data_IF_271596323230
#
_entry.id   IF_271596323230
#
_cell.length_a   1.000
_cell.length_b   1.000
_cell.length_c   1.000
_cell.angle_alpha   90.00
_cell.angle_beta   90.00
_cell.angle_gamma   90.00
#
_symmetry.space_group_name_H-M   'P 1'
#
loop_
_entity.id
_entity.type
_entity.pdbx_description
1 polymer ?
#
# COMPACT_ATOMS: atom_id res chain seq x y z
N UNK A 1 19.30 -3.42 -28.07
CA UNK A 1 20.56 -3.61 -27.19
C UNK A 1 20.64 -2.85 -26.48
N UNK A 2 19.87 -2.85 -24.93
CA UNK A 2 19.64 -1.94 -24.12
C UNK A 2 20.27 -2.32 -22.50
N UNK A 3 21.46 -1.65 -22.12
CA UNK A 3 21.75 -2.16 -20.85
C UNK A 3 21.17 -1.49 -20.00
N UNK A 4 20.63 -2.90 -18.75
CA UNK A 4 20.24 -2.60 -17.78
C UNK A 4 21.00 -2.98 -16.60
N UNK A 5 21.58 -1.19 -15.93
CA UNK A 5 21.93 -1.40 -14.45
C UNK A 5 21.42 -2.60 -13.30
N UNK A 6 22.44 -2.70 -12.29
CA UNK A 6 21.13 -3.44 -11.83
C UNK A 6 20.49 -2.49 -10.55
N UNK A 7 19.53 -2.71 -10.28
CA UNK A 7 18.40 -2.18 -9.04
C UNK A 7 17.89 -1.14 -10.06
N UNK A 8 17.64 -0.82 -11.24
CA UNK A 8 16.80 -0.39 -12.06
C UNK A 8 14.95 -0.60 -12.10
N UNK A 9 14.04 0.71 -11.83
CA UNK A 9 12.59 0.71 -11.59
C UNK A 9 12.46 1.25 -13.11
N UNK A 10 11.70 0.06 -14.00
CA UNK A 10 11.39 0.74 -15.30
C UNK A 10 9.83 1.23 -15.51
N UNK A 11 9.15 2.23 -15.72
CA UNK A 11 8.38 2.44 -15.73
C UNK A 11 7.75 2.29 -17.12
N UNK A 12 6.78 1.59 -17.47
CA UNK A 12 6.22 1.24 -19.10
C UNK A 12 5.15 1.86 -18.97
N UNK A 13 4.78 2.89 -20.10
CA UNK A 13 3.58 3.60 -20.08
C UNK A 13 3.09 2.57 -21.52
N UNK A 14 1.90 2.02 -21.70
CA UNK A 14 1.04 1.39 -22.74
C UNK A 14 0.48 1.93 -23.29
N UNK A 15 0.12 2.72 -24.52
CA UNK A 15 -0.91 3.28 -25.08
C UNK A 15 -1.26 2.17 -26.46
N UNK A 16 -2.57 1.74 -26.37
CA UNK A 16 -2.75 0.74 -27.16
C UNK A 16 -3.96 1.48 -28.36
N UNK A 17 -4.06 1.46 -29.18
CA UNK A 17 -4.45 2.21 -30.57
C UNK A 17 -5.38 1.13 -31.09
N UNK A 18 -6.77 1.22 -30.62
CA UNK A 18 -7.69 0.48 -31.66
C UNK A 18 -7.90 1.26 -32.90
N UNK A 19 -8.09 1.09 -34.00
CA UNK A 19 -8.32 1.93 -34.93
C UNK A 19 -9.77 1.13 -34.83
N UNK A 20 -10.77 2.54 -35.32
CA UNK A 20 -12.43 2.50 -35.66
C UNK A 20 -12.73 3.44 -36.17
N UNK A 21 -13.01 2.95 -37.76
CA UNK A 21 -13.50 3.51 -38.62
C UNK A 21 -14.82 4.87 -38.18
N UNK A 22 -14.48 6.07 -38.85
CA UNK A 22 -15.26 7.11 -38.38
C UNK A 22 -16.90 7.20 -38.39
N UNK A 23 -17.25 7.53 -37.22
CA UNK A 23 -18.63 7.79 -36.45
C UNK A 23 -18.46 8.40 -35.53
N UNK A 24 -18.85 10.10 -35.40
CA UNK A 24 -18.96 10.59 -34.54
C UNK A 24 -19.26 10.10 -33.26
N UNK A 25 -18.88 9.68 -32.03
CA UNK A 25 -19.28 9.31 -30.80
C UNK A 25 -18.34 9.60 -29.81
N UNK A 26 -18.65 10.67 -28.99
CA UNK A 26 -17.16 11.02 -27.95
C UNK A 26 -16.18 10.15 -27.73
N UNK A 27 -15.10 10.35 -27.59
CA UNK A 27 -13.90 9.39 -27.75
C UNK A 27 -13.97 9.32 -26.03
N UNK A 28 -14.13 7.85 -25.79
CA UNK A 28 -14.40 7.57 -24.38
C UNK A 28 -12.62 8.03 -24.07
N UNK A 29 -12.63 8.69 -22.75
CA UNK A 29 -11.15 9.03 -22.04
C UNK A 29 -10.35 7.32 -22.10
N UNK A 30 -9.24 7.33 -22.89
CA UNK A 30 -8.60 5.82 -22.57
C UNK A 30 -8.29 5.44 -21.38
N UNK A 31 -8.85 4.71 -21.08
CA UNK A 31 -8.38 4.47 -19.35
C UNK A 31 -6.86 4.38 -19.28
N UNK A 32 -5.99 5.59 -18.52
CA UNK A 32 -4.49 4.86 -18.98
C UNK A 32 -4.18 4.08 -17.41
N UNK A 33 -3.67 3.20 -18.23
CA UNK A 33 -3.26 1.79 -17.26
C UNK A 33 -1.37 2.49 -16.76
N UNK A 34 -1.14 2.56 -15.07
CA UNK A 34 0.32 2.53 -15.17
C UNK A 34 0.66 1.27 -14.40
N UNK A 35 2.13 0.94 -14.73
CA UNK A 35 2.76 -0.81 -14.20
C UNK A 35 3.84 0.28 -14.04
N UNK A 36 4.23 -0.19 -12.70
CA UNK A 36 5.56 -0.36 -11.95
C UNK A 36 6.40 -1.77 -11.68
N UNK A 37 7.49 -2.12 -12.54
CA UNK A 37 7.76 -3.11 -12.03
C UNK A 37 8.93 -3.07 -11.16
N UNK A 38 9.36 -4.50 -10.41
CA UNK A 38 10.25 -4.66 -9.35
C UNK A 38 10.83 -5.78 -9.63
N UNK A 39 12.21 -5.67 -9.30
CA UNK A 39 13.38 -6.21 -10.34
C UNK A 39 14.15 -6.84 -8.97
N UNK A 40 14.89 -8.00 -8.93
CA UNK A 40 15.85 -8.40 -8.19
C UNK A 40 17.48 -8.20 -8.86
N UNK A 41 18.76 -8.08 -8.32
CA UNK A 41 19.91 -8.16 -8.19
C UNK A 41 19.96 -8.58 -9.40
N UNK A 42 19.54 -9.74 -9.68
CA UNK A 42 19.41 -10.35 -11.24
C UNK A 42 18.59 -10.21 -12.35
N UNK A 43 17.85 -9.34 -12.13
CA UNK A 43 17.10 -8.71 -12.77
C UNK A 43 15.67 -9.18 -13.06
N UNK A 44 15.24 -10.11 -12.17
CA UNK A 44 14.17 -11.33 -12.44
C UNK A 44 13.05 -10.12 -11.42
N UNK A 45 11.66 -10.29 -12.35
CA UNK A 45 10.72 -9.53 -11.40
C UNK A 45 10.07 -10.41 -10.77
N UNK A 46 10.17 -9.41 -9.20
CA UNK A 46 9.34 -9.54 -8.01
C UNK A 46 8.19 -9.22 -7.92
N UNK A 47 7.59 -7.90 -8.41
CA UNK A 47 6.23 -7.04 -8.50
C UNK A 47 5.89 -6.93 -9.79
N UNK A 48 4.42 -6.41 -9.92
CA UNK A 48 4.03 -5.93 -10.63
C UNK A 48 3.34 -4.80 -9.90
N UNK A 49 2.83 -4.06 -9.65
CA UNK A 49 2.28 -2.58 -9.50
C UNK A 49 0.95 -2.32 -10.32
N UNK A 50 -0.07 -2.13 -10.73
CA UNK A 50 -0.99 -1.99 -12.06
C UNK A 50 -1.88 -0.82 -11.18
N UNK A 51 -1.75 0.63 -12.09
CA UNK A 51 -2.89 1.24 -11.23
C UNK A 51 -4.00 1.48 -12.87
N UNK A 52 -4.67 1.07 -12.68
CA UNK A 52 -6.04 1.37 -14.10
C UNK A 52 -6.88 2.14 -13.48
N UNK A 53 -7.29 3.15 -14.08
CA UNK A 53 -9.15 3.76 -13.58
C UNK A 53 -9.54 4.33 -12.07
N UNK A 54 -8.41 4.49 -11.16
CA UNK A 54 -8.06 4.36 -10.12
C UNK A 54 -8.56 3.05 -9.03
N UNK A 55 -8.26 2.11 -9.80
CA UNK A 55 -8.38 0.75 -9.11
C UNK A 55 -7.00 0.21 -9.49
N UNK A 56 -6.44 -0.09 -8.06
CA UNK A 56 -4.61 0.11 -7.45
C UNK A 56 -4.70 -1.56 -7.52
N UNK A 57 -3.70 -2.39 -8.15
CA UNK A 57 -3.50 -4.21 -7.27
C UNK A 57 -1.86 -3.58 -7.62
N UNK A 58 -1.53 -5.03 -6.84
CA UNK A 58 -0.46 -5.21 -6.64
C UNK A 58 -0.08 -6.81 -6.87
N UNK A 59 0.63 -7.30 -7.64
CA UNK A 59 1.01 -8.52 -7.54
C UNK A 59 2.58 -9.06 -7.17
N UNK A 60 2.61 -9.92 -6.46
CA UNK A 60 4.09 -10.52 -5.99
C UNK A 60 4.71 -11.53 -6.65
N UNK A 61 5.47 -11.99 -7.17
CA UNK A 61 6.48 -13.22 -7.05
C UNK A 61 7.31 -13.79 -6.07
N UNK A 62 7.06 -15.23 -5.59
CA UNK A 62 7.79 -15.85 -5.03
C UNK A 62 8.69 -16.97 -6.34
N UNK A 63 10.04 -17.05 -5.62
CA UNK A 63 11.18 -17.97 -6.38
C UNK A 63 11.14 -19.30 -5.96
N UNK A 64 11.15 -20.54 -6.23
CA UNK A 64 11.61 -21.59 -5.49
C UNK A 64 13.28 -21.38 -5.06
N UNK A 65 13.78 -22.60 -4.56
CA UNK A 65 15.33 -22.62 -4.65
C UNK A 65 16.02 -23.23 -6.08
N UNK A 66 15.16 -23.08 -7.24
CA UNK A 66 15.64 -23.25 -8.63
C UNK A 66 15.21 -22.41 -9.41
N UNK A 67 14.94 -21.16 -8.53
CA UNK A 67 14.70 -19.91 -9.33
C UNK A 67 13.55 -19.76 -10.16
N UNK A 68 12.95 -20.69 -9.96
CA UNK A 68 11.51 -20.95 -11.04
C UNK A 68 10.32 -20.04 -9.99
N UNK A 69 9.32 -19.40 -11.13
CA UNK A 69 8.15 -18.79 -10.30
C UNK A 69 7.57 -19.88 -9.63
N UNK A 70 7.76 -19.87 -8.11
CA UNK A 70 6.60 -21.03 -7.68
C UNK A 70 5.46 -20.43 -6.68
N UNK A 71 5.25 -19.01 -6.74
CA UNK A 71 4.12 -17.81 -6.33
C UNK A 71 3.66 -17.02 -6.77
N UNK A 72 2.67 -16.83 -7.41
CA UNK A 72 2.28 -15.68 -7.75
C UNK A 72 1.10 -14.94 -6.27
N UNK A 73 1.45 -13.97 -5.83
CA UNK A 73 0.69 -13.64 -5.10
C UNK A 73 -0.07 -11.90 -5.41
N UNK A 74 -1.49 -11.69 -5.53
CA UNK A 74 -2.26 -10.83 -6.00
C UNK A 74 -2.49 -9.95 -4.27
N UNK A 75 -1.81 -9.05 -4.42
CA UNK A 75 -2.39 -8.54 -3.19
C UNK A 75 -3.66 -7.79 -3.29
N UNK A 76 -4.30 -6.96 -2.49
CA UNK A 76 -5.77 -6.46 -2.84
C UNK A 76 -6.29 -5.77 -3.70
N UNK A 77 -6.89 -5.54 -4.74
CA UNK A 77 -7.63 -4.74 -5.24
C UNK A 77 -8.12 -3.07 -4.40
N UNK A 78 -7.24 -1.80 -4.71
CA UNK A 78 -8.14 -1.19 -3.79
C UNK A 78 -8.75 -0.33 -4.83
N UNK A 79 -9.65 0.52 -4.46
CA UNK A 79 -10.70 1.83 -4.94
C UNK A 79 -9.76 2.75 -4.70
N UNK A 80 -8.44 2.82 -3.76
CA UNK A 80 -7.44 4.10 -3.66
C UNK A 80 -6.00 3.65 -2.80
N UNK A 81 -5.16 3.95 -3.30
CA UNK A 81 -4.09 3.74 -2.77
C UNK A 81 -2.88 5.46 -2.89
N UNK A 82 -2.31 4.91 -1.86
CA UNK A 82 -1.00 6.27 -1.48
C UNK A 82 0.30 5.37 -1.08
N UNK A 83 1.28 5.67 -1.84
CA UNK A 83 2.89 5.42 -1.06
C UNK A 83 2.79 6.33 0.05
N UNK A 84 3.26 5.51 0.68
CA UNK A 84 3.32 5.94 2.36
C UNK A 84 4.36 6.45 2.55
N UNK A 85 5.42 6.91 1.72
CA UNK A 85 6.52 7.88 2.03
C UNK A 85 5.64 9.61 1.46
N UNK A 86 4.42 8.96 0.81
CA UNK A 86 4.36 10.81 0.45
C UNK A 86 3.14 11.51 1.22
N UNK A 87 2.75 10.38 2.31
CA UNK A 87 1.94 10.46 3.16
C UNK A 87 2.91 11.34 4.66
N UNK A 88 2.37 11.74 5.25
CA UNK A 88 2.65 12.55 6.87
C UNK A 88 3.24 11.71 7.56
N UNK A 89 4.04 11.76 8.34
CA UNK A 89 4.39 11.03 9.77
C UNK A 89 5.27 11.65 11.06
N UNK A 90 4.84 11.27 11.90
CA UNK A 90 5.93 12.51 12.83
C UNK A 90 6.86 11.38 13.83
N UNK A 91 6.86 10.23 13.00
CA UNK A 91 7.91 9.27 13.79
C UNK A 91 8.40 8.26 12.67
N UNK A 92 9.64 7.65 12.49
CA UNK A 92 10.36 7.34 11.55
C UNK A 92 11.45 8.03 10.67
N UNK A 93 11.67 7.23 9.52
CA UNK A 93 12.32 8.25 8.48
C UNK A 93 12.47 7.62 7.26
N UNK A 94 12.23 8.02 6.11
CA UNK A 94 12.28 7.51 4.30
C UNK A 94 12.97 7.04 4.12
N UNK A 95 12.85 5.20 3.99
CA UNK A 95 13.66 4.28 3.67
C UNK A 95 13.39 3.03 2.46
N UNK A 96 13.86 3.39 1.39
CA UNK A 96 13.36 2.31 0.50
C UNK A 96 12.07 3.31 -0.10
N UNK A 97 10.78 2.71 -0.16
CA UNK A 97 9.30 2.56 -0.93
C UNK A 97 8.67 2.90 0.52
N UNK A 98 9.27 3.58 1.55
CA UNK A 98 8.05 3.86 3.17
C UNK A 98 8.70 4.40 3.78
N UNK A 99 8.15 4.94 4.47
CA UNK A 99 8.33 4.95 6.34
C UNK A 99 8.83 4.26 6.95
N UNK A 100 9.82 4.16 7.71
CA UNK A 100 9.93 3.09 8.49
C UNK A 100 10.57 3.68 9.90
N UNK A 101 10.49 2.84 10.81
CA UNK A 101 10.62 2.78 12.37
C UNK A 101 11.43 1.69 13.03
N UNK A 102 12.20 2.09 13.67
CA UNK A 102 13.09 1.12 14.29
C UNK A 102 12.89 1.63 16.09
N UNK A 103 13.33 0.61 16.84
CA UNK A 103 12.98 0.66 18.44
C UNK A 103 13.76 1.80 19.18
N UNK A 104 14.89 2.91 18.46
CA UNK A 104 14.85 3.61 18.41
C UNK A 104 14.30 5.21 18.70
N UNK A 105 13.18 4.86 17.75
CA UNK A 105 12.19 5.78 17.29
C UNK A 105 11.14 6.00 18.48
N UNK A 106 10.73 6.88 18.52
CA UNK A 106 9.78 7.59 19.55
C UNK A 106 8.51 6.97 18.77
N UNK A 107 7.59 6.63 19.99
CA UNK A 107 5.88 5.70 19.95
C UNK A 107 4.78 6.99 19.40
N UNK A 108 4.55 6.63 18.19
CA UNK A 108 4.17 8.16 17.34
C UNK A 108 3.25 7.13 16.31
N UNK A 109 2.59 8.25 15.38
CA UNK A 109 1.94 7.78 14.27
C UNK A 109 3.61 8.06 12.78
N UNK A 110 3.44 6.84 12.58
CA UNK A 110 4.30 6.02 11.27
C UNK A 110 3.46 6.74 10.41
N UNK A 111 2.48 6.34 10.44
CA UNK A 111 1.15 7.37 9.37
C UNK A 111 0.20 8.40 9.67
N UNK A 112 0.27 9.42 9.28
CA UNK A 112 -0.56 10.46 9.71
C UNK A 112 -0.93 10.68 7.87
N UNK A 113 -2.59 10.65 7.34
CA UNK A 113 -2.51 10.75 6.20
C UNK A 113 -3.44 9.93 5.57
N UNK A 114 -4.52 9.92 4.78
CA UNK A 114 -3.97 10.71 3.67
C UNK A 114 -4.90 11.90 3.21
N UNK A 115 -5.51 12.04 4.77
CA UNK A 115 -6.38 13.45 4.69
C UNK A 115 -7.50 13.33 3.34
N UNK A 116 -8.11 11.93 2.85
CA UNK A 116 -8.75 11.84 1.47
C UNK A 116 -10.30 12.23 1.95
N UNK A 117 -11.01 13.26 1.33
CA UNK A 117 -12.21 12.92 1.09
C UNK A 117 -13.03 12.27 0.26
N UNK A 118 -12.49 11.43 -0.41
CA UNK A 118 -13.49 10.26 -1.55
C UNK A 118 -13.75 9.57 -0.66
N UNK A 119 -13.65 8.56 0.35
CA UNK A 119 -14.27 7.36 0.71
C UNK A 119 -15.69 7.75 0.59
N UNK A 120 -16.07 6.84 -0.39
CA UNK A 120 -17.84 6.35 -0.48
C UNK A 120 -18.51 6.07 0.56
N UNK A 121 -19.46 5.95 1.29
CA UNK A 121 -20.47 5.51 1.62
C UNK A 121 -20.28 3.90 1.44
N UNK A 122 -20.83 3.26 2.88
CA UNK A 122 -20.93 1.47 2.93
C UNK A 122 -19.85 0.62 3.36
N UNK A 123 -19.92 -0.40 3.20
CA UNK A 123 -18.85 -1.28 4.20
C UNK A 123 -17.80 -1.01 2.91
N UNK A 124 -16.46 -0.66 4.02
CA UNK A 124 -15.40 -0.80 3.67
C UNK A 124 -14.06 -1.23 4.09
N UNK A 125 -12.75 -1.74 3.25
CA UNK A 125 -12.06 -2.42 4.21
C UNK A 125 -10.45 -1.17 3.41
N UNK A 126 -10.35 -0.77 4.89
CA UNK A 126 -8.91 -0.14 4.73
C UNK A 126 -7.58 -0.77 4.81
N UNK A 127 -6.69 -0.86 4.06
CA UNK A 127 -5.39 -1.75 3.58
C UNK A 127 -4.16 -1.00 3.73
N UNK A 128 -3.42 -1.93 4.36
CA UNK A 128 -1.67 -1.49 4.62
C UNK A 128 -0.88 -2.36 4.02
N UNK A 129 0.03 -1.99 3.05
CA UNK A 129 1.28 -3.13 3.17
C UNK A 129 2.35 -2.63 3.90
N UNK A 130 2.34 -3.79 4.83
CA UNK A 130 3.60 -3.56 5.90
C UNK A 130 4.46 -4.66 6.13
N UNK A 131 5.48 -4.19 6.70
CA UNK A 131 6.57 -5.27 7.42
C UNK A 131 7.15 -5.10 8.77
N UNK A 132 7.66 -6.18 9.55
CA UNK A 132 7.97 -6.05 10.26
C UNK A 132 9.56 -6.80 10.74
N UNK A 133 10.42 -6.13 11.47
CA UNK A 133 11.73 -6.89 12.03
C UNK A 133 11.00 -8.03 13.25
N UNK A 134 12.67 -8.59 13.31
CA UNK A 134 12.40 -9.87 14.26
C UNK A 134 12.09 -9.24 15.72
N UNK A 135 11.53 -10.06 16.16
CA UNK A 135 11.46 -9.55 18.03
C UNK A 135 10.99 -10.78 18.76
N UNK A 136 11.37 -10.63 20.20
CA UNK A 136 11.13 -11.64 21.27
C UNK A 136 10.13 -10.98 22.04
N UNK A 137 9.64 -9.93 21.95
CA UNK A 137 8.22 -9.28 22.43
C UNK A 137 7.42 -9.64 21.66
N UNK A 138 6.26 -9.86 22.57
CA UNK A 138 4.98 -10.14 22.99
C UNK A 138 3.96 -8.67 22.72
N UNK A 139 4.56 -8.07 22.33
CA UNK A 139 3.97 -6.30 22.89
C UNK A 139 3.16 -6.11 22.01
N UNK A 140 2.70 -5.15 21.81
CA UNK A 140 1.82 -4.40 20.10
C UNK A 140 3.33 -3.32 19.69
N UNK A 141 3.35 -3.75 18.43
CA UNK A 141 3.95 -3.14 17.28
C UNK A 141 3.21 -2.54 16.93
N UNK A 142 2.25 -2.20 16.50
CA UNK A 142 1.57 -0.96 16.42
C UNK A 142 0.25 -1.51 16.18
N UNK A 143 -0.55 -0.18 16.18
CA UNK A 143 -1.79 0.07 15.95
C UNK A 143 -2.38 0.84 14.78
N UNK A 144 -3.39 -0.08 13.69
CA UNK A 144 -3.49 0.75 12.61
C UNK A 144 -4.72 1.59 12.71
N UNK A 145 -5.46 2.41 12.46
CA UNK A 145 -7.14 2.53 12.99
C UNK A 145 -7.73 3.55 11.39
N UNK A 146 -8.72 3.41 11.22
CA UNK A 146 -9.29 4.50 10.35
C UNK A 146 -9.76 5.70 11.14
N UNK A 147 -9.57 6.79 10.90
CA UNK A 147 -9.90 8.33 11.62
C UNK A 147 -10.33 9.21 10.76
N UNK A 148 -12.00 9.61 11.30
CA UNK A 148 -12.51 10.54 10.71
C UNK A 148 -11.88 12.10 11.24
N UNK A 149 -11.54 12.91 10.86
CA UNK A 149 -10.54 13.66 10.99
C UNK A 149 -11.49 14.96 11.57
N UNK A 150 -12.34 14.77 10.29
CA UNK A 150 -13.45 15.90 10.69
C UNK A 150 -14.39 15.82 11.88
N UNK A 151 -14.27 14.82 12.57
CA UNK A 151 -15.45 14.68 13.75
C UNK A 151 -14.30 14.56 14.79
N UNK A 152 -13.45 13.94 14.53
CA UNK A 152 -12.17 13.16 15.62
C UNK A 152 -12.80 11.95 16.35
N UNK A 153 -13.40 11.25 15.55
CA UNK A 153 -13.80 9.92 15.68
C UNK A 153 -13.27 8.65 14.74
N UNK A 154 -12.58 7.47 15.95
CA UNK A 154 -12.36 6.47 15.10
C UNK A 154 -13.15 4.79 14.38
N UNK A 155 -12.88 4.88 13.60
CA UNK A 155 -14.22 4.07 12.77
C UNK A 155 -13.71 2.69 13.04
N UNK A 156 -12.96 2.04 12.90
CA UNK A 156 -12.48 1.03 13.42
C UNK A 156 -11.02 1.13 14.16
N UNK A 157 -10.53 0.61 14.45
CA UNK A 157 -8.82 -0.09 14.98
C UNK A 157 -8.54 -1.24 14.97
N UNK A 158 -7.51 -1.65 15.22
CA UNK A 158 -6.95 -2.87 15.59
C UNK A 158 -5.20 -2.72 16.19
N UNK A 159 -5.34 -3.43 17.06
CA UNK A 159 -3.72 -3.35 17.64
C UNK A 159 -2.79 -4.79 17.25
N UNK A 160 -1.54 -4.60 16.48
CA UNK A 160 -1.17 -5.80 16.00
C UNK A 160 0.17 -6.22 16.54
N UNK A 161 0.38 -7.18 17.57
CA UNK A 161 1.58 -7.75 18.04
C UNK A 161 2.70 -8.50 17.06
N UNK A 162 3.64 -9.28 17.41
CA UNK A 162 4.17 -10.07 16.72
C UNK A 162 3.45 -10.61 16.12
N UNK A 163 2.53 -11.81 16.92
CA UNK A 163 2.07 -12.68 16.26
C UNK A 163 0.86 -12.63 14.95
N UNK A 164 0.76 -11.41 14.79
CA UNK A 164 -0.06 -10.88 13.81
C UNK A 164 0.38 -10.98 12.48
N UNK A 165 1.72 -11.21 12.57
CA UNK A 165 2.69 -11.21 11.08
C UNK A 165 3.64 -12.80 10.62
N UNK A 166 3.02 -13.23 9.90
CA UNK A 166 3.71 -14.18 9.10
C UNK A 166 4.77 -14.89 9.35
N UNK A 167 5.70 -13.14 9.07
CA UNK A 167 6.96 -13.72 8.93
C UNK A 167 8.24 -12.08 9.21
N UNK A 168 8.93 -12.64 9.38
CA UNK A 168 9.62 -10.93 9.60
C UNK A 168 10.59 -10.67 7.84
N UNK A 169 10.62 -9.36 8.13
CA UNK A 169 11.38 -8.78 6.44
C UNK A 169 10.59 -8.92 5.05
N UNK A 170 9.44 -8.88 5.55
CA UNK A 170 8.38 -9.73 4.24
C UNK A 170 6.74 -8.56 4.19
N UNK A 171 6.97 -8.28 3.44
CA UNK A 171 5.62 -7.48 2.85
C UNK A 171 4.21 -8.08 3.30
N UNK A 172 3.49 -7.56 3.89
CA UNK A 172 2.02 -8.23 4.25
C UNK A 172 0.86 -7.75 3.85
N UNK A 173 -0.31 -7.41 3.49
CA UNK A 173 -1.13 -6.85 3.48
C UNK A 173 -1.85 -7.14 4.74
N UNK A 174 -2.31 -6.53 5.43
CA UNK A 174 -3.41 -5.58 6.65
C UNK A 174 -4.61 -5.44 5.98
N UNK A 175 -5.51 -5.89 6.67
CA UNK A 175 -7.03 -5.11 6.62
C UNK A 175 -7.41 -5.36 7.62
N UNK A 176 -8.43 -3.64 7.53
CA UNK A 176 -9.65 -3.57 8.59
C UNK A 176 -10.85 -2.78 8.01
N UNK A 177 -11.97 -3.91 7.93
CA UNK A 177 -13.36 -3.53 7.60
C UNK A 177 -13.41 -2.05 8.43
N UNK A 178 -14.38 -1.37 8.03
CA UNK A 178 -14.74 -0.33 8.62
C UNK A 178 -16.09 0.08 7.80
N UNK A 179 -17.33 0.68 8.49
CA UNK A 179 -18.37 1.08 8.14
C UNK A 179 -18.53 2.92 7.60
N UNK A 180 -18.43 3.48 6.69
CA UNK A 180 -18.49 4.59 5.83
C UNK A 180 -20.02 5.34 6.13
N UNK A 181 -20.64 5.92 6.98
CA UNK A 181 -21.72 5.83 7.10
C UNK A 181 -22.23 7.26 6.28
N UNK A 182 -23.36 7.57 5.59
CA UNK A 182 -23.87 8.01 4.71
C UNK A 182 -23.68 10.11 4.99
N UNK A 183 -23.77 10.10 6.16
CA UNK A 183 -23.29 11.25 6.40
C UNK A 183 -21.74 12.18 6.58
N UNK A 184 -21.21 10.89 6.52
CA UNK A 184 -19.67 11.21 6.65
C UNK A 184 -18.63 11.34 5.48
N UNK A 185 -19.63 11.29 4.44
CA UNK A 185 -19.23 11.39 3.16
C UNK A 185 -18.77 12.71 2.84
N UNK A 186 -17.75 12.54 2.38
CA UNK A 186 -17.04 14.60 1.75
C UNK A 186 -16.10 14.34 3.53
N UNK A 187 -16.08 13.74 4.54
CA UNK A 187 -15.32 13.89 5.68
C UNK A 187 -13.61 13.72 5.06
N UNK A 188 -12.99 14.23 6.25
CA UNK A 188 -11.66 14.14 5.94
C UNK A 188 -11.16 12.62 6.38
N UNK A 189 -10.52 11.74 5.68
CA UNK A 189 -10.49 10.24 6.21
C UNK A 189 -8.57 10.52 6.26
N UNK A 190 -8.16 9.49 7.76
CA UNK A 190 -7.10 8.89 7.74
C UNK A 190 -7.00 7.62 7.59
N UNK A 191 -6.13 6.87 7.56
CA UNK A 191 -5.56 5.71 7.64
C UNK A 191 -4.25 5.20 8.35
N UNK A 192 -4.36 5.02 9.49
CA UNK A 192 -3.21 6.00 10.11
C UNK A 192 -2.68 4.68 10.77
N UNK A 193 -1.02 4.79 10.70
CA UNK A 193 -0.37 3.43 11.81
C UNK A 193 0.04 4.34 12.61
N UNK A 194 0.28 3.57 14.05
CA UNK A 194 1.00 3.96 15.38
C UNK A 194 1.51 2.81 15.63
N UNK A 195 2.99 3.59 15.74
CA UNK A 195 4.37 2.74 16.63
C UNK A 195 4.60 2.91 17.22
N UNK A 196 4.57 1.75 18.34
CA UNK A 196 5.13 1.48 19.49
C UNK A 196 6.58 1.09 20.00
N UNK A 197 7.41 1.34 19.39
CA UNK A 197 8.94 1.54 19.57
C UNK A 197 9.64 -0.23 20.32
N UNK A 198 8.99 -1.05 19.49
CA UNK A 198 9.36 -2.60 19.75
C UNK A 198 10.04 -3.17 19.11
N UNK A 199 10.04 -3.01 17.47
CA UNK A 199 10.62 -3.56 16.95
C UNK A 199 10.77 -2.69 15.90
N UNK A 200 11.92 -2.87 14.41
CA UNK A 200 11.55 -2.50 13.07
C UNK A 200 10.07 -2.61 12.51
N UNK A 201 9.40 -1.27 12.38
CA UNK A 201 8.21 -1.51 11.04
C UNK A 201 8.41 -0.64 9.98
N UNK A 202 8.27 -1.03 8.84
CA UNK A 202 7.78 -0.03 7.68
C UNK A 202 6.67 -0.42 6.70
N UNK A 203 6.00 0.98 6.20
CA UNK A 203 4.43 0.69 5.41
C UNK A 203 5.39 1.49 4.16
N UNK A 204 4.62 0.59 2.78
CA UNK A 204 4.80 1.13 1.95
C UNK A 204 3.65 1.35 1.27
N UNK A 205 2.76 0.95 1.79
CA UNK A 205 1.44 1.48 0.70
C UNK A 205 0.26 1.22 2.06
N UNK A 206 -0.38 2.45 1.83
CA UNK A 206 -2.11 2.42 2.28
C UNK A 206 -3.06 2.85 1.30
N UNK A 207 -4.40 2.33 1.54
CA UNK A 207 -5.39 2.50 0.63
C UNK A 207 -6.60 1.95 1.58
N UNK A 208 -7.43 2.06 0.94
CA UNK A 208 -8.83 1.24 0.83
C UNK A 208 -10.11 0.60 -0.34
N UNK A 209 -10.64 -0.09 -0.20
CA UNK A 209 -11.49 -0.97 -0.99
C UNK A 209 -12.82 -0.52 -0.67
#
# INVERSE_FOLDING_TARGET
MLLVGPGGRMKLFFVSVTFVALVASAVPSLAQESQVLSYDAHGRLLAVHRDSSGISSVTTYGLDAADNRATRYSGPTMTAVWEAEALNHYTGYAQDEGWEANAQQPSSLLIAGPYTQAVPAGSRVAVWKMMVGPTNSSAALVKIDVFDLSTHEVLAEQVLPRAAWRSDWSYQWIELPFQMDPSRVGHIMEFRVHYFSVAHVRVDKVGYR
#
